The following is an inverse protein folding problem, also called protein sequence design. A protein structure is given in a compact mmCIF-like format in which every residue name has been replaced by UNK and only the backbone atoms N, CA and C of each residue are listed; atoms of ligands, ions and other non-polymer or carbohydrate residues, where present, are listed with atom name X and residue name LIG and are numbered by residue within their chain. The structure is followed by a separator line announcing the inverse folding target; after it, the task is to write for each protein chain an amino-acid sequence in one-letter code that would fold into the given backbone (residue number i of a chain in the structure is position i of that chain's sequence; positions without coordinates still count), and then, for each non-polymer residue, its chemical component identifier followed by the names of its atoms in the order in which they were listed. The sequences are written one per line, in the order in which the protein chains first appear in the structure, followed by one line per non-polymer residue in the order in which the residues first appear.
data_IF_040583803846
#
_entry.id   IF_040583803846
#
_cell.length_a   1.000
_cell.length_b   1.000
_cell.length_c   1.000
_cell.angle_alpha   90.00
_cell.angle_beta   90.00
_cell.angle_gamma   90.00
#
_symmetry.space_group_name_H-M   'P 1'
#
loop_
_entity.id
_entity.type
_entity.pdbx_description
1 polymer ?
#
# COMPACT_ATOMS: atom_id res chain seq x y z
N UNK A 1 -4.33 -4.02 36.46
CA UNK A 1 -3.17 -3.64 35.31
C UNK A 1 -4.42 -3.50 33.98
N UNK A 2 -4.86 -2.45 33.67
CA UNK A 2 -5.38 -1.82 32.50
C UNK A 2 -4.54 -2.39 31.27
N UNK A 3 -5.16 -3.15 30.16
CA UNK A 3 -4.20 -3.61 29.32
C UNK A 3 -4.62 -3.18 28.15
N UNK A 4 -3.56 -2.54 27.15
CA UNK A 4 -3.01 -1.80 25.96
C UNK A 4 -4.70 -2.23 25.07
N UNK A 5 -5.20 -1.37 24.64
CA UNK A 5 -6.56 -1.34 23.92
C UNK A 5 -5.66 -1.63 22.74
N UNK A 6 -5.90 -3.24 22.39
CA UNK A 6 -5.57 -4.13 21.54
C UNK A 6 -6.24 -3.06 20.16
N UNK A 7 -5.58 -2.52 19.13
CA UNK A 7 -6.42 -2.11 18.06
C UNK A 7 -6.67 -3.46 17.01
N UNK A 8 -8.11 -3.42 16.66
CA UNK A 8 -8.42 -4.73 15.87
C UNK A 8 -7.60 -5.47 14.35
N UNK A 9 -6.52 -4.56 14.53
CA UNK A 9 -5.67 -4.64 13.37
C UNK A 9 -4.50 -5.05 13.93
N UNK A 10 -3.82 -5.47 15.45
CA UNK A 10 -2.92 -5.72 16.31
C UNK A 10 -1.96 -4.44 15.73
N UNK A 11 -2.43 -3.35 15.61
CA UNK A 11 -1.38 -2.40 15.60
C UNK A 11 -1.59 -1.65 17.00
N UNK A 12 -0.94 -1.51 18.15
CA UNK A 12 -1.32 -0.88 19.02
C UNK A 12 -0.21 0.37 18.57
N UNK A 13 -0.88 1.52 18.67
CA UNK A 13 0.09 2.87 18.74
C UNK A 13 0.86 2.50 20.13
N UNK A 14 2.01 2.65 20.14
CA UNK A 14 2.96 3.00 20.96
C UNK A 14 3.28 1.25 21.62
N UNK A 15 3.24 0.62 22.07
CA UNK A 15 3.47 -0.56 22.37
C UNK A 15 3.35 -1.68 21.10
N UNK A 16 4.35 -1.99 20.64
CA UNK A 16 4.60 -2.76 19.51
C UNK A 16 4.97 -4.54 20.29
N UNK A 17 3.54 -4.98 20.37
CA UNK A 17 3.64 -6.76 21.04
C UNK A 17 3.81 -7.73 19.97
N UNK A 18 4.53 -8.58 20.33
CA UNK A 18 5.00 -9.99 19.79
C UNK A 18 3.46 -11.12 19.48
N UNK A 19 3.78 -11.29 18.78
CA UNK A 19 2.51 -12.30 18.73
C UNK A 19 2.87 -13.51 18.30
N UNK A 20 2.75 -15.12 19.07
CA UNK A 20 2.96 -16.04 19.38
C UNK A 20 2.48 -16.97 18.32
N UNK A 21 2.48 -17.34 16.85
CA UNK A 21 1.57 -17.83 16.21
C UNK A 21 1.38 -19.17 16.50
N UNK A 22 2.29 -20.08 17.19
CA UNK A 22 2.26 -21.30 17.62
C UNK A 22 1.20 -21.61 19.09
N UNK A 23 1.73 -20.44 19.90
CA UNK A 23 0.35 -20.82 21.06
C UNK A 23 -1.47 -20.47 20.41
N UNK A 24 -0.79 -19.37 19.55
CA UNK A 24 -2.59 -20.01 19.00
C UNK A 24 -3.17 -20.35 18.39
N UNK A 25 -2.29 -21.19 17.82
CA UNK A 25 -2.81 -22.20 16.69
C UNK A 25 -3.11 -23.80 17.70
N UNK A 26 -2.59 -23.49 19.25
CA UNK A 26 -2.85 -24.34 19.91
C UNK A 26 -4.14 -23.46 20.73
N UNK A 27 -4.65 -22.68 21.20
CA UNK A 27 -5.62 -21.63 21.37
C UNK A 27 -6.71 -21.14 21.33
N UNK A 28 -6.92 -20.99 19.53
CA UNK A 28 -7.50 -20.34 18.58
C UNK A 28 -8.84 -21.12 19.25
N UNK A 29 -9.94 -19.89 19.65
CA UNK A 29 -11.39 -19.82 19.86
C UNK A 29 -11.95 -19.32 18.42
N UNK A 30 -12.63 -19.77 17.73
CA UNK A 30 -13.67 -18.89 16.76
C UNK A 30 -14.13 -17.57 17.72
N UNK A 31 -14.16 -16.60 17.51
CA UNK A 31 -15.25 -15.42 18.35
C UNK A 31 -15.62 -14.88 17.24
N UNK A 32 -17.22 -15.91 17.08
CA UNK A 32 -17.83 -14.74 15.99
C UNK A 32 -18.29 -13.41 15.94
N UNK A 33 -18.07 -12.76 17.07
CA UNK A 33 -18.20 -11.36 17.08
C UNK A 33 -17.57 -10.16 16.68
N UNK A 34 -16.32 -10.66 16.35
CA UNK A 34 -15.96 -9.54 15.65
C UNK A 34 -15.88 -8.58 14.86
N UNK A 35 -16.74 -9.23 13.69
CA UNK A 35 -16.97 -8.69 12.58
C UNK A 35 -18.26 -7.89 12.62
N UNK A 36 -18.65 -7.57 13.85
CA UNK A 36 -19.73 -6.34 13.33
C UNK A 36 -19.43 -5.34 14.42
N UNK A 37 -18.28 -4.98 14.50
CA UNK A 37 -17.87 -3.60 15.59
C UNK A 37 -17.97 -3.04 14.10
N UNK A 38 -18.37 -1.52 14.06
CA UNK A 38 -18.56 -0.70 12.80
C UNK A 38 -17.02 0.16 13.59
N UNK A 39 -15.94 -0.32 12.57
CA UNK A 39 -14.68 0.59 12.37
C UNK A 39 -14.98 1.68 11.31
N UNK A 40 -14.25 2.82 11.99
CA UNK A 40 -14.41 4.25 11.31
C UNK A 40 -13.90 4.15 10.33
N UNK A 41 -14.62 4.68 9.11
CA UNK A 41 -13.74 4.58 7.64
C UNK A 41 -12.53 4.22 6.92
N UNK A 42 -12.79 2.58 6.35
CA UNK A 42 -11.71 2.32 5.31
C UNK A 42 -11.94 0.67 5.57
N UNK A 43 -11.68 0.35 6.81
CA UNK A 43 -10.74 -0.85 7.21
C UNK A 43 -11.88 -2.40 7.04
N UNK A 44 -12.98 -1.88 6.08
CA UNK A 44 -14.02 -3.39 6.54
C UNK A 44 -13.50 -4.55 5.24
N UNK A 45 -12.94 -4.03 4.30
CA UNK A 45 -11.94 -4.69 3.11
C UNK A 45 -10.66 -5.70 3.58
N UNK A 46 -10.04 -4.84 4.46
CA UNK A 46 -8.83 -5.73 5.37
C UNK A 46 -9.78 -6.52 6.08
N UNK A 47 -10.34 -6.02 7.09
CA UNK A 47 -10.49 -6.98 8.33
C UNK A 47 -11.51 -8.34 7.61
N UNK A 48 -12.61 -8.16 6.85
CA UNK A 48 -13.14 -8.81 6.16
C UNK A 48 -11.88 -10.53 5.46
N UNK A 49 -11.10 -9.84 4.44
CA UNK A 49 -10.04 -10.79 3.82
C UNK A 49 -9.19 -11.21 5.26
N UNK A 50 -9.09 -10.37 6.01
CA UNK A 50 -7.89 -11.05 7.44
C UNK A 50 -8.50 -12.39 8.06
N UNK A 51 -10.36 -12.00 8.05
CA UNK A 51 -11.04 -12.86 8.57
C UNK A 51 -11.34 -14.27 8.26
N UNK A 52 -11.25 -13.95 6.76
CA UNK A 52 -11.62 -14.96 6.04
C UNK A 52 -10.22 -15.84 5.58
N UNK A 53 -8.94 -15.26 6.12
CA UNK A 53 -7.78 -16.01 5.64
C UNK A 53 -7.66 -16.60 7.16
N UNK A 54 -7.62 -15.83 8.22
CA UNK A 54 -8.16 -16.82 9.38
C UNK A 54 -8.80 -18.23 9.63
N UNK A 55 -9.95 -17.68 8.64
CA UNK A 55 -11.24 -19.16 8.63
C UNK A 55 -10.38 -20.16 7.78
N UNK A 56 -9.77 -19.79 7.06
CA UNK A 56 -9.47 -20.53 5.64
C UNK A 56 -7.65 -20.97 6.15
N UNK A 57 -6.75 -20.35 6.30
CA UNK A 57 -5.73 -20.74 6.66
C UNK A 57 -5.34 -20.84 8.26
N UNK A 58 -6.19 -20.60 9.00
CA UNK A 58 -5.76 -20.46 10.43
C UNK A 58 -5.41 -19.27 11.05
N UNK A 59 -5.52 -19.07 12.34
CA UNK A 59 -5.13 -18.05 13.26
C UNK A 59 -3.40 -17.92 13.10
N UNK A 60 -2.76 -19.11 13.19
CA UNK A 60 -1.33 -18.59 12.90
C UNK A 60 -0.46 -18.24 11.84
N UNK A 61 -1.48 -18.68 11.10
CA UNK A 61 -0.52 -18.09 9.55
C UNK A 61 -1.39 -16.39 9.52
N UNK A 62 -1.97 -16.26 9.71
CA UNK A 62 -2.26 -14.61 10.29
C UNK A 62 -1.43 -13.55 11.17
N UNK A 63 -1.19 -14.80 12.40
CA UNK A 63 -0.35 -13.53 13.14
C UNK A 63 0.95 -14.10 12.56
N UNK A 64 1.70 -14.49 11.99
CA UNK A 64 3.05 -14.90 11.52
C UNK A 64 3.10 -13.38 10.15
N UNK A 65 2.26 -13.61 9.19
CA UNK A 65 2.25 -12.06 8.63
C UNK A 65 2.22 -11.00 8.85
N UNK A 66 1.17 -11.04 10.61
CA UNK A 66 1.33 -9.43 11.03
C UNK A 66 2.58 -9.22 11.68
N UNK A 67 3.29 -10.61 12.37
CA UNK A 67 4.76 -9.93 12.86
C UNK A 67 5.84 -9.83 11.60
N UNK A 68 5.83 -10.10 10.65
CA UNK A 68 6.46 -9.78 9.11
C UNK A 68 5.86 -8.06 8.86
N UNK A 69 4.94 -7.70 8.87
CA UNK A 69 4.48 -6.45 8.24
C UNK A 69 4.95 -5.35 9.92
N UNK A 70 5.20 -6.20 10.96
CA UNK A 70 6.15 -5.28 12.16
C UNK A 70 7.46 -5.34 11.93
N UNK A 71 7.94 -5.85 11.67
CA UNK A 71 9.15 -6.14 11.05
C UNK A 71 9.56 -5.20 10.11
N UNK A 72 8.83 -4.88 9.00
CA UNK A 72 9.26 -4.46 7.69
C UNK A 72 8.65 -2.77 8.04
N UNK A 73 7.70 -2.46 9.11
CA UNK A 73 7.17 -1.40 9.59
C UNK A 73 8.69 -0.87 10.55
N UNK A 74 9.48 -1.65 10.83
CA UNK A 74 10.63 -1.42 11.76
C UNK A 74 12.20 -1.07 11.10
N UNK A 75 12.41 -1.56 9.63
CA UNK A 75 13.16 -1.42 8.83
C UNK A 75 12.76 0.01 7.75
N UNK A 76 11.71 0.32 7.68
CA UNK A 76 11.17 1.59 6.79
C UNK A 76 11.61 2.71 8.09
N UNK A 77 11.02 2.60 9.17
CA UNK A 77 11.25 3.55 10.57
C UNK A 77 13.14 3.89 10.23
N UNK A 78 13.30 2.31 10.05
CA UNK A 78 15.24 2.75 10.26
C UNK A 78 15.49 3.28 8.95
N UNK A 79 15.28 3.16 8.05
CA UNK A 79 15.67 3.87 6.60
C UNK A 79 15.39 5.29 6.70
N UNK A 80 14.01 5.83 7.59
CA UNK A 80 13.67 7.52 6.91
C UNK A 80 14.53 8.00 8.63
N UNK A 81 15.69 7.06 9.04
CA UNK A 81 16.48 7.95 10.26
C UNK A 81 17.48 8.38 9.20
N UNK A 82 17.58 8.21 7.92
CA UNK A 82 18.91 8.54 7.07
C UNK A 82 18.02 9.60 6.08
N UNK A 83 17.18 9.67 5.37
CA UNK A 83 16.62 10.19 4.64
C UNK A 83 15.38 10.30 5.32
N UNK A 84 15.02 11.78 4.73
CA UNK A 84 13.26 12.38 5.61
C UNK A 84 12.22 11.72 3.96
N UNK A 85 12.66 11.50 2.84
CA UNK A 85 11.42 10.87 2.26
C UNK A 85 12.34 9.59 1.34
N UNK A 86 11.40 9.07 0.94
CA UNK A 86 11.72 7.59 -0.15
C UNK A 86 11.33 7.90 -1.50
N UNK A 87 11.65 7.59 -2.16
CA UNK A 87 11.02 8.26 -4.03
C UNK A 87 11.48 6.47 -4.76
N UNK A 88 10.49 6.64 -5.47
CA UNK A 88 10.53 5.18 -6.12
C UNK A 88 9.20 5.37 -7.16
N UNK A 89 9.48 4.79 -8.36
CA UNK A 89 8.34 4.73 -9.36
C UNK A 89 6.91 4.37 -8.85
N UNK A 90 5.93 4.74 -8.69
CA UNK A 90 4.55 4.44 -8.66
C UNK A 90 3.82 2.84 -9.44
N UNK A 91 4.25 2.80 -10.72
CA UNK A 91 4.07 1.52 -11.06
C UNK A 91 5.33 1.26 -12.23
N UNK A 92 5.80 0.10 -12.17
CA UNK A 92 6.86 -0.44 -12.92
C UNK A 92 6.79 -0.63 -14.41
N UNK A 93 5.49 -0.05 -14.70
CA UNK A 93 5.30 -0.43 -16.34
C UNK A 93 4.41 0.55 -17.06
N UNK A 94 4.42 0.74 -18.12
CA UNK A 94 3.10 1.71 -18.76
C UNK A 94 2.35 1.10 -18.76
N UNK A 95 1.02 1.90 -18.53
CA UNK A 95 -0.37 1.59 -18.87
C UNK A 95 -0.58 0.39 -19.84
N UNK A 96 -1.45 -1.13 -19.82
CA UNK A 96 -1.48 -2.20 -20.30
C UNK A 96 -3.00 -1.90 -21.43
N UNK A 97 -2.45 -1.72 -22.73
CA UNK A 97 -3.12 -1.61 -23.85
C UNK A 97 -4.85 -2.24 -23.23
N UNK A 98 -5.98 -1.41 -23.38
CA UNK A 98 -7.26 -2.11 -23.14
C UNK A 98 -7.59 -3.22 -24.50
N UNK A 99 -8.20 -4.28 -23.93
CA UNK A 99 -8.49 -5.04 -25.15
C UNK A 99 -9.68 -4.98 -25.44
N UNK A 100 -10.27 -5.14 -26.85
CA UNK A 100 -11.54 -4.71 -27.65
C UNK A 100 -12.83 -5.51 -26.84
N UNK A 101 -12.39 -6.50 -27.11
CA UNK A 101 -13.67 -7.39 -26.45
C UNK A 101 -13.63 -7.73 -24.76
N UNK A 102 -12.98 -6.84 -24.06
CA UNK A 102 -13.28 -6.73 -22.76
C UNK A 102 -12.32 -7.66 -21.77
N UNK A 103 -12.27 -7.24 -20.41
CA UNK A 103 -11.40 -8.15 -19.59
C UNK A 103 -12.28 -9.61 -19.79
N UNK A 104 -13.07 -9.43 -19.82
CA UNK A 104 -14.38 -10.80 -19.69
C UNK A 104 -13.56 -12.07 -20.86
N UNK A 105 -13.10 -11.64 -21.79
CA UNK A 105 -12.49 -12.44 -22.96
C UNK A 105 -11.53 -12.97 -22.92
N UNK A 106 -10.29 -12.68 -21.61
CA UNK A 106 -9.25 -12.97 -21.69
C UNK A 106 -9.28 -14.25 -20.49
N UNK A 107 -10.32 -14.24 -19.72
CA UNK A 107 -9.98 -15.39 -18.70
C UNK A 107 -9.41 -14.80 -17.47
N UNK A 108 -9.48 -15.25 -16.79
CA UNK A 108 -9.32 -14.81 -15.33
C UNK A 108 -7.71 -14.88 -15.43
N UNK A 109 -7.25 -16.12 -15.05
CA UNK A 109 -5.71 -15.87 -15.41
C UNK A 109 -4.94 -14.88 -16.09
N UNK A 110 -5.33 -14.90 -17.43
CA UNK A 110 -4.62 -13.61 -18.34
C UNK A 110 -5.13 -12.22 -18.09
N UNK A 111 -6.37 -12.07 -17.05
CA UNK A 111 -6.58 -10.68 -16.42
C UNK A 111 -5.68 -10.51 -15.23
N UNK A 112 -5.67 -11.58 -14.85
CA UNK A 112 -4.66 -11.21 -13.26
C UNK A 112 -2.83 -11.19 -13.91
N UNK A 113 -2.70 -11.73 -14.73
CA UNK A 113 -0.97 -10.95 -15.14
C UNK A 113 -0.83 -9.88 -15.60
N UNK A 114 -2.15 -9.11 -16.17
CA UNK A 114 -2.27 -7.74 -16.28
C UNK A 114 -1.83 -6.69 -14.84
N UNK A 115 -2.29 -7.30 -13.85
CA UNK A 115 -2.62 -6.50 -12.62
C UNK A 115 -1.49 -6.44 -11.95
N UNK A 116 -0.18 -8.14 -12.24
CA UNK A 116 0.94 -8.31 -11.45
C UNK A 116 1.87 -7.59 -11.92
N UNK A 117 2.01 -7.03 -10.49
CA UNK A 117 4.06 -5.58 -10.42
C UNK A 117 2.60 -4.17 -10.88
N UNK A 118 1.71 -3.94 -11.05
CA UNK A 118 0.98 -2.47 -10.49
C UNK A 118 1.21 -2.70 -9.06
N UNK A 119 1.08 -3.44 -8.13
CA UNK A 119 0.98 -3.39 -6.50
C UNK A 119 2.34 -3.33 -5.97
N UNK A 120 3.22 -3.56 -6.85
CA UNK A 120 4.65 -4.19 -6.14
C UNK A 120 5.25 -3.25 -4.93
N UNK A 121 5.15 -2.13 -5.37
CA UNK A 121 5.53 -0.59 -4.83
C UNK A 121 4.73 0.01 -4.05
N UNK A 122 3.00 0.03 -4.29
CA UNK A 122 2.45 0.54 -3.58
C UNK A 122 1.50 -0.44 -2.33
N UNK A 123 1.72 -1.65 -2.53
CA UNK A 123 0.71 -1.93 -1.92
C UNK A 123 1.75 -2.05 -0.03
N UNK A 124 2.78 -2.34 -0.29
CA UNK A 124 3.47 -2.32 0.79
C UNK A 124 3.30 -0.66 2.16
N UNK A 125 2.99 0.16 1.16
CA UNK A 125 2.83 1.26 2.05
C UNK A 125 1.20 1.49 2.55
N UNK A 126 0.18 0.63 1.99
CA UNK A 126 -1.11 -0.01 2.33
C UNK A 126 -1.10 -0.75 3.84
N UNK A 127 -0.17 -1.26 3.56
CA UNK A 127 -0.04 -2.44 4.79
C UNK A 127 0.93 -1.81 5.91
N UNK A 128 1.77 -1.12 5.65
CA UNK A 128 2.94 -0.24 6.71
C UNK A 128 2.54 0.94 7.40
N UNK A 129 1.60 1.64 6.70
CA UNK A 129 1.13 2.72 7.17
C UNK A 129 1.76 4.24 6.65
N UNK A 130 2.61 3.96 6.20
CA UNK A 130 3.27 5.13 5.81
C UNK A 130 2.96 5.96 4.89
N UNK A 131 3.00 7.83 4.79
CA UNK A 131 2.11 8.50 3.41
C UNK A 131 2.85 8.04 2.77
N UNK A 132 2.35 7.99 1.77
CA UNK A 132 2.52 7.82 0.18
C UNK A 132 1.62 8.88 -0.63
N UNK A 133 2.33 9.49 -1.78
CA UNK A 133 1.94 10.73 -2.69
C UNK A 133 2.03 10.27 -4.21
N UNK A 134 1.42 9.64 -5.20
CA UNK A 134 1.92 10.23 -6.65
C UNK A 134 1.82 11.10 -7.20
N UNK A 135 3.14 11.23 -8.24
CA UNK A 135 2.94 12.84 -8.44
C UNK A 135 2.77 12.39 -10.25
N UNK A 136 2.35 13.17 -11.12
CA UNK A 136 2.63 12.87 -12.64
C UNK A 136 4.39 13.98 -13.07
N UNK A 137 4.83 12.76 -13.64
CA UNK A 137 6.36 13.19 -13.88
C UNK A 137 7.12 13.49 -15.13
N UNK A 138 6.00 12.93 -16.11
CA UNK A 138 5.87 13.01 -17.70
C UNK A 138 5.64 11.68 -18.16
N UNK A 139 6.07 11.53 -19.39
CA UNK A 139 5.29 10.45 -20.19
C UNK A 139 6.86 9.50 -20.94
N UNK A 140 5.88 8.55 -20.88
CA UNK A 140 7.50 7.34 -21.67
C UNK A 140 6.10 6.60 -22.94
N UNK A 141 7.25 6.25 -23.87
CA UNK A 141 6.41 5.44 -25.26
C UNK A 141 5.84 4.20 -24.07
N UNK A 142 4.93 3.97 -25.50
CA UNK A 142 4.35 2.70 -25.07
C UNK A 142 5.84 1.60 -25.65
N UNK A 143 5.76 0.93 -24.43
CA UNK A 143 6.53 -0.38 -25.06
C UNK A 143 5.33 -1.97 -25.11
N UNK A 144 3.50 -1.58 -25.35
CA UNK A 144 3.05 -2.43 -25.88
C UNK A 144 2.62 -2.39 -26.97
N UNK A 145 2.65 -3.16 -27.76
CA UNK A 145 2.90 -3.49 -29.60
C UNK A 145 3.31 -2.29 -30.73
N UNK A 146 4.75 -2.10 -30.13
CA UNK A 146 5.93 -1.13 -31.27
C UNK A 146 5.11 -0.18 -31.89
N UNK A 147 3.70 0.23 -30.88
CA UNK A 147 3.59 1.88 -31.52
C UNK A 147 4.50 3.02 -30.72
N UNK A 148 5.95 3.26 -31.13
CA UNK A 148 6.54 4.64 -30.82
C UNK A 148 5.85 5.79 -30.75
N UNK A 149 4.68 5.77 -31.44
CA UNK A 149 4.19 7.46 -30.98
C UNK A 149 2.88 7.36 -29.95
N UNK A 150 3.04 6.56 -28.93
CA UNK A 150 1.84 6.68 -28.01
C UNK A 150 2.62 7.05 -26.97
N UNK A 151 2.10 8.12 -26.30
CA UNK A 151 3.13 8.65 -24.59
C UNK A 151 1.82 8.29 -23.84
N UNK A 152 2.76 7.65 -23.09
CA UNK A 152 2.12 7.11 -21.70
C UNK A 152 2.44 7.95 -20.43
N UNK A 153 1.62 8.35 -19.49
CA UNK A 153 1.95 9.01 -18.26
C UNK A 153 2.77 7.94 -17.59
N UNK A 154 3.44 8.55 -16.69
CA UNK A 154 4.34 8.32 -16.07
C UNK A 154 4.49 8.47 -14.51
N UNK A 155 4.14 7.82 -13.14
CA UNK A 155 3.84 8.75 -11.78
C UNK A 155 5.20 7.91 -11.36
N UNK A 156 5.63 9.36 -10.20
CA UNK A 156 6.67 8.87 -9.10
C UNK A 156 5.92 9.08 -7.66
N UNK A 157 6.11 8.03 -6.94
CA UNK A 157 5.56 7.70 -5.65
C UNK A 157 7.00 8.72 -4.54
N UNK A 158 6.17 9.14 -3.94
CA UNK A 158 7.16 9.77 -2.82
C UNK A 158 6.17 9.48 -1.40
N UNK A 159 7.42 8.76 -0.53
CA UNK A 159 6.77 8.02 1.16
C UNK A 159 7.48 9.09 1.80
N UNK A 160 6.71 9.45 2.53
CA UNK A 160 7.11 10.24 4.05
C UNK A 160 7.15 9.02 4.97
N UNK A 161 8.28 9.50 6.12
CA UNK A 161 7.67 8.82 7.47
C UNK A 161 6.41 9.34 8.35
N UNK A 162 5.44 8.20 9.47
CA UNK A 162 4.08 8.58 9.43
C UNK A 162 3.98 10.03 10.01
N UNK A 163 2.72 10.44 9.65
CA UNK A 163 2.28 11.68 10.02
C UNK A 163 3.02 13.10 9.42
N UNK A 164 4.29 13.16 8.85
CA UNK A 164 5.27 13.67 8.40
C UNK A 164 5.68 13.96 7.27
N UNK A 165 4.89 13.61 5.76
CA UNK A 165 4.79 13.51 4.56
C UNK A 165 4.75 15.49 4.36
N UNK A 166 3.93 16.20 4.78
CA UNK A 166 3.86 17.29 4.16
C UNK A 166 5.27 17.97 5.29
N UNK A 167 5.36 18.15 6.44
CA UNK A 167 6.31 18.94 6.59
C UNK A 167 7.82 19.04 5.51
N UNK A 168 8.37 17.33 5.74
CA UNK A 168 9.33 16.92 4.46
C UNK A 168 9.22 17.52 3.14
N UNK A 169 8.22 17.35 2.43
CA UNK A 169 7.87 17.98 1.51
C UNK A 169 7.76 19.90 1.49
N UNK A 170 6.97 20.17 2.30
CA UNK A 170 7.14 21.96 2.58
C UNK A 170 8.86 21.97 2.64
N UNK A 171 9.93 21.26 3.28
CA UNK A 171 11.35 21.05 3.99
C UNK A 171 12.06 21.06 2.11
N UNK A 172 11.46 20.45 1.50
CA UNK A 172 12.41 19.99 -0.09
C UNK A 172 12.02 21.13 -1.27
N UNK A 173 10.13 21.45 -0.70
CA UNK A 173 9.81 22.15 -1.82
C UNK A 173 8.52 23.70 -1.21
N UNK A 174 9.29 24.44 -1.34
CA UNK A 174 8.54 25.66 -1.01
C UNK A 174 7.34 25.84 -1.90
N UNK A 175 6.15 25.42 -2.48
CA UNK A 175 5.24 25.57 -2.56
C UNK A 175 4.28 27.09 -2.41
N UNK A 176 4.48 27.57 -1.55
CA UNK A 176 3.67 29.00 -1.58
C UNK A 176 3.80 29.95 -2.60
N UNK A 177 4.82 29.78 -3.02
CA UNK A 177 4.80 30.67 -4.50
C UNK A 177 4.60 30.15 -6.01
N UNK A 178 4.39 28.71 -5.78
CA UNK A 178 4.04 28.29 -7.34
C UNK A 178 2.38 27.73 -7.25
N UNK A 179 1.67 28.98 -8.50
CA UNK A 179 0.89 28.81 -8.76
C UNK A 179 0.41 27.64 -9.52
N UNK A 180 -0.63 26.74 -9.12
CA UNK A 180 -1.15 25.44 -10.12
C UNK A 180 -1.95 26.10 -11.58
N UNK A 181 -1.41 25.61 -12.12
CA UNK A 181 -1.25 25.82 -13.86
C UNK A 181 -0.79 27.20 -14.73
N UNK A 182 0.58 27.30 -14.15
CA UNK A 182 1.61 28.50 -14.48
C UNK A 182 2.18 27.90 -15.77
N UNK A 183 2.18 27.23 -17.02
CA UNK A 183 2.73 26.92 -17.84
C UNK A 183 1.90 26.82 -18.89
N UNK A 184 1.50 28.07 -20.34
CA UNK A 184 2.54 28.58 -20.96
C UNK A 184 3.35 27.32 -21.98
N UNK A 185 1.79 27.03 -22.94
CA UNK A 185 2.05 26.40 -23.80
C UNK A 185 2.70 27.21 -24.78
N UNK A 186 4.05 26.88 -24.96
CA UNK A 186 4.68 27.41 -26.08
C UNK A 186 4.63 26.24 -27.63
N UNK A 187 4.39 26.98 -28.61
CA UNK A 187 3.80 25.65 -29.52
C UNK A 187 4.95 25.10 -30.45
#
# INVERSE_FOLDING_TARGET
MPGTTQGLLSSPTGRKQLLFPERAAATARDSPGLLSTPSVRGDRTSICELSSCTKTLGAAYTLACTNLLRKLNDEYDRAFEDVDLLVMPTIIYPPPRIEERGGRALGPLKMLSRAIGATYNTATFNSTGHQALSLPVGFVSSRVDGDENVWLPTGLQIVGREFEIAASLEGVLEWRGKRFGGHGVRG
#
